data_IF_787654664169
#
_entry.id   IF_787654664169
#
_cell.length_a   1.000
_cell.length_b   1.000
_cell.length_c   1.000
_cell.angle_alpha   90.00
_cell.angle_beta   90.00
_cell.angle_gamma   90.00
#
_symmetry.space_group_name_H-M   'P 1'
#
loop_
_entity.id
_entity.type
_entity.pdbx_description
1 polymer ?
#
# COMPACT_ATOMS: atom_id res chain seq x y z
N UNK A 1 62.29 -51.98 10.47
CA UNK A 1 61.50 -52.11 11.59
C UNK A 1 60.13 -51.80 11.42
N UNK A 2 59.33 -52.37 11.15
CA UNK A 2 58.38 -53.45 12.00
C UNK A 2 57.10 -53.06 12.55
N UNK A 3 55.91 -53.40 12.27
CA UNK A 3 54.95 -54.43 11.55
C UNK A 3 53.86 -53.64 12.17
N UNK A 4 52.73 -53.70 10.80
CA UNK A 4 51.15 -53.07 11.22
C UNK A 4 50.68 -54.73 12.39
N UNK A 5 49.48 -54.48 12.88
CA UNK A 5 48.18 -54.87 11.86
C UNK A 5 46.85 -54.46 12.17
N UNK A 6 46.43 -54.19 10.76
CA UNK A 6 45.21 -54.51 10.25
C UNK A 6 44.37 -55.02 11.48
N UNK A 7 42.96 -54.55 11.63
CA UNK A 7 42.00 -54.67 12.45
C UNK A 7 40.62 -54.47 11.23
N UNK A 8 40.36 -55.29 10.82
CA UNK A 8 39.03 -55.15 10.05
C UNK A 8 38.12 -55.46 11.18
N UNK A 9 36.84 -54.36 10.60
CA UNK A 9 35.49 -54.84 10.84
C UNK A 9 34.31 -53.56 10.97
N UNK A 10 33.61 -53.65 9.86
CA UNK A 10 32.27 -53.11 10.13
C UNK A 10 31.86 -52.38 8.53
N UNK A 11 30.85 -53.44 7.74
CA UNK A 11 29.65 -54.09 8.41
C UNK A 11 28.61 -53.08 7.82
N UNK A 12 28.30 -52.88 6.80
CA UNK A 12 26.95 -52.34 5.52
C UNK A 12 25.79 -52.85 6.54
N UNK A 13 25.41 -51.57 7.09
CA UNK A 13 24.49 -51.35 7.56
C UNK A 13 23.26 -50.43 6.87
N UNK A 14 22.67 -50.79 5.99
CA UNK A 14 21.34 -50.12 5.64
C UNK A 14 20.41 -50.38 6.37
N UNK A 15 19.71 -49.57 6.85
CA UNK A 15 18.70 -49.00 7.64
C UNK A 15 17.69 -48.10 6.57
N UNK A 16 17.35 -49.01 5.95
CA UNK A 16 15.52 -48.00 5.63
C UNK A 16 15.24 -47.97 6.85
N UNK A 17 14.71 -46.29 7.26
CA UNK A 17 14.09 -46.08 8.24
C UNK A 17 13.57 -44.95 7.78
N UNK A 18 12.45 -45.47 7.86
CA UNK A 18 10.83 -44.27 7.48
C UNK A 18 10.67 -43.87 8.61
N UNK A 19 10.77 -43.11 9.09
CA UNK A 19 10.55 -42.20 10.42
C UNK A 19 9.48 -40.66 9.96
N UNK A 20 8.50 -40.87 10.18
CA UNK A 20 7.08 -40.21 9.81
C UNK A 20 7.20 -39.18 11.16
N UNK A 21 7.11 -37.67 11.11
CA UNK A 21 6.46 -36.99 11.67
C UNK A 21 7.86 -36.49 12.84
N UNK A 22 8.35 -35.03 13.01
CA UNK A 22 7.70 -34.44 13.84
C UNK A 22 7.99 -32.60 12.58
N UNK A 23 6.60 -33.19 11.74
CA UNK A 23 6.36 -31.81 11.14
C UNK A 23 5.65 -31.14 12.74
N UNK A 24 6.57 -30.27 13.15
CA UNK A 24 6.43 -28.82 14.29
C UNK A 24 5.16 -27.74 13.21
N UNK A 25 4.18 -28.49 13.16
CA UNK A 25 2.84 -27.76 12.20
C UNK A 25 2.96 -26.21 13.20
N UNK A 26 3.84 -25.79 12.45
CA UNK A 26 3.82 -24.17 12.96
C UNK A 26 2.52 -23.37 12.77
N UNK A 27 1.84 -23.63 13.87
CA UNK A 27 0.87 -22.36 13.63
C UNK A 27 0.99 -21.10 12.91
N UNK A 28 1.85 -20.64 12.66
CA UNK A 28 2.01 -19.53 11.67
C UNK A 28 0.86 -19.41 11.02
N UNK A 29 0.07 -18.81 11.31
CA UNK A 29 -0.91 -17.93 10.16
C UNK A 29 -0.42 -17.93 9.09
N UNK A 30 -1.31 -18.45 7.80
CA UNK A 30 -0.16 -17.77 6.38
C UNK A 30 0.17 -16.70 6.35
N UNK A 31 1.34 -16.54 5.74
CA UNK A 31 1.58 -14.76 5.64
C UNK A 31 0.40 -14.22 5.06
N UNK A 32 -0.16 -12.80 5.66
CA UNK A 32 -1.54 -11.85 5.36
C UNK A 32 -0.74 -11.86 3.70
N UNK A 33 -2.11 -12.39 2.90
CA UNK A 33 -1.87 -12.00 1.66
C UNK A 33 -2.15 -10.89 1.35
N UNK A 34 -1.43 -10.04 0.28
CA UNK A 34 -1.90 -8.55 0.03
C UNK A 34 -2.96 -7.64 0.38
N UNK A 35 -2.71 -6.67 1.02
CA UNK A 35 -4.21 -6.18 1.30
C UNK A 35 -5.69 -6.34 0.60
N UNK A 36 -6.40 -6.38 0.99
CA UNK A 36 -7.75 -6.18 0.27
C UNK A 36 -7.74 -4.74 -0.37
N UNK A 37 -8.19 -4.66 -1.78
CA UNK A 37 -8.25 -3.46 -2.26
C UNK A 37 -9.58 -2.35 -1.91
N UNK A 38 -9.06 -1.18 -1.38
CA UNK A 38 -10.37 -0.31 -1.24
C UNK A 38 -11.12 -0.17 -1.97
N UNK A 39 -12.82 -0.51 -1.82
CA UNK A 39 -13.78 0.15 -3.17
C UNK A 39 -14.70 0.72 -2.57
N UNK A 40 -15.49 1.36 -3.11
CA UNK A 40 -17.09 2.35 -2.85
C UNK A 40 -17.78 1.22 -1.81
N UNK A 41 -17.88 -0.62 -2.39
CA UNK A 41 -18.47 -1.32 -2.16
C UNK A 41 -18.46 -1.69 -0.70
N UNK A 42 -17.13 -1.08 0.05
CA UNK A 42 -16.54 -1.09 1.19
C UNK A 42 -16.95 0.11 2.35
N UNK A 43 -17.48 1.41 1.23
CA UNK A 43 -17.28 2.16 2.21
C UNK A 43 -18.46 2.68 1.81
N UNK A 44 -19.97 2.28 2.06
CA UNK A 44 -21.21 2.69 1.78
C UNK A 44 -21.58 4.67 2.19
N UNK A 45 -21.05 4.54 3.16
CA UNK A 45 -20.90 6.33 3.77
C UNK A 45 -19.68 7.01 3.29
N UNK A 46 -18.86 7.16 2.46
CA UNK A 46 -18.07 7.38 2.01
C UNK A 46 -18.39 8.95 1.87
N UNK A 47 -17.80 9.98 1.93
CA UNK A 47 -18.10 11.62 1.59
C UNK A 47 -17.68 11.49 0.25
N UNK A 48 -18.23 12.64 -0.47
CA UNK A 48 -17.86 12.78 -1.77
C UNK A 48 -16.55 13.08 -2.26
N UNK A 49 -15.80 13.61 -1.16
CA UNK A 49 -14.54 13.46 -1.59
C UNK A 49 -13.60 12.62 -1.37
N UNK A 50 -13.97 11.81 -0.09
CA UNK A 50 -13.38 10.34 0.00
C UNK A 50 -13.71 9.71 -1.33
N UNK A 51 -15.05 9.23 -2.18
CA UNK A 51 -15.26 8.64 -2.79
C UNK A 51 -14.66 8.81 -4.29
N UNK A 52 -14.21 10.47 -4.57
CA UNK A 52 -13.52 11.18 -5.72
C UNK A 52 -11.82 10.12 -5.18
N UNK A 53 -11.36 9.85 -3.92
CA UNK A 53 -9.66 9.78 -3.87
C UNK A 53 -10.00 8.20 -3.75
N UNK A 54 -11.15 7.29 -3.41
CA UNK A 54 -11.47 6.00 -3.82
C UNK A 54 -10.96 5.59 -5.40
N UNK A 55 -11.80 6.38 -6.46
CA UNK A 55 -11.91 6.46 -8.04
C UNK A 55 -10.65 6.76 -8.33
N UNK A 56 -10.20 7.87 -7.92
CA UNK A 56 -9.00 8.38 -9.00
C UNK A 56 -7.62 8.06 -8.08
N UNK A 57 -7.49 7.90 -6.75
CA UNK A 57 -6.38 8.24 -6.07
C UNK A 57 -5.51 6.85 -5.48
N UNK A 58 -6.95 6.10 -4.60
CA UNK A 58 -6.52 4.78 -4.12
C UNK A 58 -5.56 3.57 -4.96
N UNK A 59 -6.10 3.25 -6.10
CA UNK A 59 -5.09 2.36 -6.77
C UNK A 59 -3.51 2.82 -6.61
N UNK A 60 -3.15 3.55 -6.47
CA UNK A 60 -1.93 4.04 -6.04
C UNK A 60 -1.73 4.58 -4.50
N UNK A 61 -2.52 5.13 -3.77
CA UNK A 61 -2.18 5.47 -2.40
C UNK A 61 -3.22 4.43 -1.58
N UNK A 62 -3.51 3.64 -1.52
CA UNK A 62 -3.78 2.91 -0.26
C UNK A 62 -2.98 2.01 -0.06
N UNK A 63 -3.12 1.10 1.28
CA UNK A 63 -2.21 0.34 1.70
C UNK A 63 -2.18 -1.17 0.45
N UNK A 64 -0.46 -1.36 0.05
CA UNK A 64 0.19 -2.14 -0.67
C UNK A 64 0.09 -1.46 -2.72
N UNK A 65 -0.30 -0.04 -2.11
CA UNK A 65 -0.26 0.83 -3.56
C UNK A 65 0.85 1.26 -3.29
N UNK A 66 1.69 1.35 -4.94
CA UNK A 66 2.88 1.59 -5.33
C UNK A 66 3.02 3.38 -4.84
N UNK A 67 2.31 3.98 -5.06
CA UNK A 67 2.64 5.69 -4.17
C UNK A 67 2.68 5.59 -3.03
N UNK A 68 1.95 4.93 -2.13
CA UNK A 68 1.98 4.23 -0.32
C UNK A 68 3.23 3.87 -0.15
N UNK A 69 3.74 2.83 -0.86
CA UNK A 69 5.61 1.97 -1.01
C UNK A 69 6.46 3.19 -1.45
N UNK A 70 6.06 4.17 -2.09
CA UNK A 70 7.13 5.13 -2.46
C UNK A 70 7.46 6.01 -1.10
N UNK A 71 6.41 6.69 -0.76
CA UNK A 71 5.73 7.52 0.63
C UNK A 71 6.27 6.67 1.53
N UNK A 72 6.81 5.46 1.83
CA UNK A 72 6.98 4.78 3.13
C UNK A 72 8.33 4.80 3.58
N UNK A 73 9.05 4.87 2.01
CA UNK A 73 10.43 5.56 2.22
C UNK A 73 11.31 7.20 2.76
N UNK A 74 10.54 7.46 2.88
CA UNK A 74 10.18 9.40 3.15
C UNK A 74 9.41 9.65 4.57
N UNK A 75 8.80 8.72 5.34
CA UNK A 75 7.95 8.96 6.11
C UNK A 75 7.39 7.84 6.44
N UNK A 76 6.94 8.35 8.11
CA UNK A 76 6.82 7.07 8.69
C UNK A 76 4.67 6.69 9.04
N UNK A 77 4.44 7.76 7.98
CA UNK A 77 2.78 7.55 7.81
C UNK A 77 3.28 7.77 6.31
N UNK A 78 2.81 6.62 5.46
CA UNK A 78 2.94 6.49 3.97
C UNK A 78 1.10 6.62 3.53
N UNK A 79 0.31 6.25 4.30
CA UNK A 79 -1.09 6.48 3.67
C UNK A 79 -1.64 7.52 3.99
N UNK A 80 -2.12 8.32 3.51
CA UNK A 80 -2.09 9.85 3.44
C UNK A 80 -3.71 9.79 3.90
N UNK A 81 -4.44 9.16 3.84
CA UNK A 81 -5.54 9.27 4.62
C UNK A 81 -5.32 9.07 6.13
N UNK A 82 -4.28 8.18 7.00
CA UNK A 82 -3.85 8.77 8.06
C UNK A 82 -3.20 10.09 8.37
N UNK A 83 -2.70 10.71 7.28
CA UNK A 83 -1.77 12.10 7.89
C UNK A 83 -2.36 12.88 8.66
N UNK A 84 -2.12 13.50 9.10
CA UNK A 84 -2.01 15.00 9.91
C UNK A 84 -1.76 16.51 9.38
N UNK A 85 -0.57 16.54 8.73
CA UNK A 85 0.00 17.16 8.57
C UNK A 85 -0.29 17.91 7.11
N UNK A 86 -1.09 17.24 6.10
CA UNK A 86 -1.26 17.22 5.15
C UNK A 86 -2.30 18.47 4.83
N UNK A 87 -2.27 19.44 4.09
CA UNK A 87 -3.17 20.84 3.82
C UNK A 87 -3.80 20.75 2.51
N UNK A 88 -4.65 21.28 2.50
CA UNK A 88 -5.78 21.42 1.36
C UNK A 88 -4.40 21.99 0.11
N UNK A 89 -3.87 23.07 0.03
CA UNK A 89 -2.91 23.79 -0.74
C UNK A 89 -2.30 22.52 -1.16
N UNK A 90 -1.56 22.12 -0.22
CA UNK A 90 -0.30 20.73 -0.21
C UNK A 90 -0.64 19.77 -1.37
N UNK A 91 -1.67 19.27 -1.12
CA UNK A 91 -2.50 17.98 -1.52
C UNK A 91 -2.98 18.46 -3.36
N UNK A 92 -3.84 19.76 -3.31
CA UNK A 92 -3.65 19.98 -5.12
C UNK A 92 -2.42 20.09 -5.51
N UNK A 93 -1.27 21.11 -5.05
CA UNK A 93 -0.08 21.01 -5.31
C UNK A 93 0.49 19.84 -5.61
N UNK A 94 0.40 19.20 -5.13
CA UNK A 94 1.24 17.61 -5.04
C UNK A 94 0.51 16.97 -5.84
N UNK A 95 -0.89 16.88 -6.35
CA UNK A 95 -1.65 16.61 -7.41
C UNK A 95 -1.45 16.68 -8.76
N UNK A 96 -1.74 18.33 -8.77
CA UNK A 96 -1.47 19.03 -9.88
C UNK A 96 0.34 19.51 -11.11
N UNK A 97 0.98 18.97 -10.24
CA UNK A 97 2.54 19.21 -10.24
C UNK A 97 3.15 17.95 -10.46
N UNK A 98 2.38 16.95 -9.88
CA UNK A 98 3.61 15.36 -9.17
C UNK A 98 4.19 15.91 -8.30
N UNK A 99 4.88 14.56 -8.06
CA UNK A 99 5.83 14.45 -7.14
C UNK A 99 6.74 13.31 -6.99
N UNK A 100 8.55 13.39 -8.12
CA UNK A 100 9.14 12.39 -7.96
C UNK A 100 8.25 11.30 -9.13
N UNK A 101 8.20 9.94 -8.64
CA UNK A 101 7.37 9.17 -9.79
C UNK A 101 5.60 9.23 -9.80
N UNK A 102 5.03 10.43 -8.85
CA UNK A 102 3.80 10.43 -8.63
C UNK A 102 3.48 11.68 -10.22
N UNK A 103 3.22 10.89 -11.14
CA UNK A 103 2.85 11.77 -12.54
C UNK A 103 1.88 13.13 -11.72
N UNK A 104 1.17 14.04 -12.81
CA UNK A 104 1.01 15.35 -12.64
C UNK A 104 -0.80 15.18 -13.14
N UNK A 105 -1.73 15.32 -12.14
CA UNK A 105 -2.82 14.62 -12.36
C UNK A 105 -3.63 15.48 -13.33
N UNK A 106 -3.73 15.70 -14.85
CA UNK A 106 -4.84 17.26 -15.42
C UNK A 106 -5.87 16.94 -15.30
N UNK A 107 -6.56 18.52 -15.03
CA UNK A 107 -7.96 19.14 -15.06
C UNK A 107 -8.94 17.78 -16.11
N UNK A 108 -8.54 17.71 -16.94
CA UNK A 108 -9.32 16.50 -18.01
C UNK A 108 -9.92 15.42 -17.15
N UNK A 109 -8.79 15.18 -16.12
CA UNK A 109 -9.15 13.44 -15.72
C UNK A 109 -9.74 13.92 -13.90
N UNK A 110 -9.38 15.22 -13.32
CA UNK A 110 -9.76 15.30 -11.56
C UNK A 110 -9.81 16.85 -12.15
N UNK A 111 -11.36 17.43 -12.05
CA UNK A 111 -11.53 18.79 -12.33
C UNK A 111 -11.17 19.37 -11.07
N UNK A 112 -10.89 20.87 -10.87
CA UNK A 112 -10.25 21.67 -10.11
C UNK A 112 -11.15 21.25 -8.94
N UNK A 113 -12.58 21.43 -9.00
CA UNK A 113 -13.69 20.99 -7.96
C UNK A 113 -13.69 20.00 -7.74
N UNK A 114 -13.27 18.42 -8.39
CA UNK A 114 -13.24 17.52 -7.91
C UNK A 114 -11.88 17.54 -6.96
N UNK A 115 -10.71 18.13 -6.87
CA UNK A 115 -9.21 18.11 -6.26
C UNK A 115 -9.60 18.67 -5.31
N UNK A 116 -10.40 19.70 -4.95
CA UNK A 116 -10.40 20.64 -3.80
C UNK A 116 -11.47 19.52 -2.62
N UNK A 117 -12.24 18.76 -3.42
CA UNK A 117 -12.75 18.06 -2.57
C UNK A 117 -11.83 16.63 -1.94
N UNK A 118 -11.25 16.33 -2.90
CA UNK A 118 -10.24 14.98 -2.42
C UNK A 118 -9.22 15.86 -1.52
N UNK A 119 -8.69 17.14 -1.73
CA UNK A 119 -7.73 17.83 -0.65
C UNK A 119 -8.50 18.01 -0.09
N UNK A 120 -9.40 18.23 0.67
CA UNK A 120 -10.69 18.72 1.73
C UNK A 120 -10.49 17.70 2.47
N UNK A 121 -10.88 16.23 1.96
CA UNK A 121 -10.98 14.74 2.62
C UNK A 121 -9.57 14.64 3.42
N UNK A 122 -8.02 14.69 2.68
CA UNK A 122 -7.44 14.34 2.68
C UNK A 122 -6.46 15.60 3.98
N UNK A 123 -6.96 16.65 4.09
CA UNK A 123 -6.31 17.67 4.91
C UNK A 123 -7.64 17.40 6.05
N UNK A 124 -8.78 16.43 6.44
CA UNK A 124 -9.53 16.64 7.44
C UNK A 124 -10.03 17.86 7.84
N UNK A 125 -10.30 18.53 6.18
CA UNK A 125 -11.03 20.03 6.40
C UNK A 125 -12.73 19.67 6.09
N UNK A 126 -12.95 19.93 7.11
CA UNK A 126 -14.97 20.22 6.97
C UNK A 126 -15.35 21.29 6.20
N UNK A 127 -14.18 22.79 5.89
CA UNK A 127 -14.63 23.60 5.02
C UNK A 127 -13.75 23.10 3.61
N UNK A 128 -14.47 22.47 2.49
CA UNK A 128 -14.56 23.97 1.49
C UNK A 128 -15.38 22.81 0.80
N UNK A 129 -17.19 23.00 0.34
CA UNK A 129 -17.76 23.20 -0.75
C UNK A 129 -16.66 23.80 -1.93
N UNK A 130 -16.23 23.89 -3.04
CA UNK A 130 -15.13 24.22 -3.91
C UNK A 130 -16.22 25.15 -4.41
N UNK A 131 -16.34 26.22 -4.51
CA UNK A 131 -16.92 27.36 -4.78
C UNK A 131 -17.47 27.24 -6.48
N UNK A 132 -18.54 26.88 -6.64
CA UNK A 132 -19.39 26.96 -7.79
C UNK A 132 -19.22 28.23 -8.46
N UNK A 133 -18.11 28.63 -9.33
CA UNK A 133 -18.17 30.22 -9.98
C UNK A 133 -18.33 29.23 -11.44
N UNK A 134 -19.54 29.47 -11.74
CA UNK A 134 -19.93 29.16 -13.01
C UNK A 134 -19.46 31.03 -13.69
N UNK A 135 -18.37 30.95 -14.08
CA UNK A 135 -18.17 32.27 -15.55
C UNK A 135 -17.23 31.92 -16.07
N UNK A 136 -17.39 31.67 -17.49
CA UNK A 136 -16.74 32.04 -18.51
C UNK A 136 -15.48 31.62 -18.62
N UNK A 137 -15.09 30.30 -19.41
CA UNK A 137 -13.61 30.21 -20.51
C UNK A 137 -13.99 31.26 -22.10
N UNK A 138 -13.00 31.55 -22.33
CA UNK A 138 -12.71 32.81 -23.63
C UNK A 138 -12.62 31.37 -24.55
#
# INVERSE_FOLDING_TARGET
MNFKPLALLSGLALLSGCSASDETASNQAPPAGPPAPVTLNARPDASPGERLFIEKCAMCHTAGGMGTGLLARRSDQPLLEKREDLTTEFVIQAARLGIGNMPAVPRGEVSDEEMDQIAAYLAHDPATPSKTTSKEQP
#
